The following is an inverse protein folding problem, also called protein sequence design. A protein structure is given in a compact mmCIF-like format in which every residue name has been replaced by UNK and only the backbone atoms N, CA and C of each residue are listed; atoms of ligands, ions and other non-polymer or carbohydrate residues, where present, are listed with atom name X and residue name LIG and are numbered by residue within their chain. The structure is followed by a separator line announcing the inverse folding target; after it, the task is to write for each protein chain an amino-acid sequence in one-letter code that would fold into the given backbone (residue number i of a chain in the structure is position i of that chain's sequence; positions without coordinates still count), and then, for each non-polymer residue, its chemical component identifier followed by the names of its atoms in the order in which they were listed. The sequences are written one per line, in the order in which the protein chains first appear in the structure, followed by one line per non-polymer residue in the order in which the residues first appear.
data_IF_686558444707
#
_entry.id   IF_686558444707
#
_cell.length_a   1.000
_cell.length_b   1.000
_cell.length_c   1.000
_cell.angle_alpha   90.00
_cell.angle_beta   90.00
_cell.angle_gamma   90.00
#
_symmetry.space_group_name_H-M   'P 1'
#
loop_
_entity.id
_entity.type
_entity.pdbx_description
1 polymer ?
#
# COMPACT_ATOMS: atom_id res chain seq x y z
N UNK A 1 -5.26 21.77 -20.48
CA UNK A 1 -4.63 20.39 -20.05
C UNK A 1 -4.38 20.55 -18.33
N UNK A 2 -4.64 19.55 -17.36
CA UNK A 2 -5.05 19.44 -15.93
C UNK A 2 -3.43 18.95 -15.63
N UNK A 3 -2.81 20.03 -14.90
CA UNK A 3 -1.43 19.84 -14.11
C UNK A 3 -1.68 18.39 -13.61
N UNK A 4 -0.58 17.53 -14.18
CA UNK A 4 -0.60 16.08 -12.83
C UNK A 4 0.48 16.74 -11.79
N UNK A 5 -0.96 16.70 -10.74
CA UNK A 5 0.00 16.98 -9.50
C UNK A 5 0.56 15.58 -8.94
N UNK A 6 1.60 15.45 -8.68
CA UNK A 6 2.49 14.78 -8.02
C UNK A 6 2.00 13.82 -6.90
N UNK A 7 1.45 12.75 -6.66
CA UNK A 7 0.64 12.19 -5.92
C UNK A 7 0.99 11.95 -4.82
N UNK A 8 0.41 12.87 -3.56
CA UNK A 8 0.69 12.98 -2.30
C UNK A 8 1.05 12.01 -1.72
N UNK A 9 2.53 11.42 -0.97
CA UNK A 9 2.79 10.45 -0.20
C UNK A 9 2.10 10.71 1.11
N UNK A 10 1.20 9.90 1.26
CA UNK A 10 0.47 9.82 2.78
C UNK A 10 1.36 8.51 3.40
N UNK A 11 1.55 8.80 4.92
CA UNK A 11 1.86 7.70 5.82
C UNK A 11 0.91 6.86 5.84
N UNK A 12 1.93 5.31 5.44
CA UNK A 12 1.02 3.98 5.29
C UNK A 12 -0.60 3.85 5.86
N UNK A 13 -0.67 4.29 7.63
CA UNK A 13 -2.09 4.13 7.89
C UNK A 13 -2.58 5.33 7.79
N UNK A 14 -2.88 6.49 7.25
CA UNK A 14 -2.97 7.44 6.44
C UNK A 14 -3.84 7.21 5.27
N UNK A 15 -2.64 6.42 4.51
CA UNK A 15 -3.27 5.68 2.75
C UNK A 15 -3.81 4.80 3.33
N UNK A 16 -4.36 4.07 4.10
CA UNK A 16 -5.37 2.99 4.41
C UNK A 16 -6.61 3.90 4.54
N UNK A 17 -6.57 4.66 5.67
CA UNK A 17 -8.19 5.67 5.57
C UNK A 17 -8.45 6.19 4.48
N UNK A 18 -8.01 6.95 3.59
CA UNK A 18 -8.07 7.79 2.43
C UNK A 18 -8.52 6.68 1.67
N UNK A 19 -8.03 5.13 1.84
CA UNK A 19 -8.55 4.27 0.60
C UNK A 19 -10.21 4.12 1.47
N UNK A 20 -10.11 3.65 3.12
CA UNK A 20 -11.82 3.27 3.03
C UNK A 20 -12.14 4.77 2.54
N UNK A 21 -11.64 5.90 2.87
CA UNK A 21 -13.25 7.07 2.93
C UNK A 21 -13.13 6.82 1.44
N UNK A 22 -11.75 7.01 0.48
CA UNK A 22 -12.68 7.67 -0.75
C UNK A 22 -12.85 6.62 -1.67
N UNK A 23 -12.15 5.52 -1.71
CA UNK A 23 -11.98 4.74 -2.74
C UNK A 23 -13.37 3.38 -2.39
N UNK A 24 -13.25 3.03 -1.02
CA UNK A 24 -14.43 1.99 -0.33
C UNK A 24 -15.68 3.23 -0.36
N UNK A 25 -15.85 4.15 0.48
CA UNK A 25 -17.03 4.18 0.94
C UNK A 25 -17.50 5.96 0.35
N UNK A 26 -16.83 6.11 -1.12
CA UNK A 26 -17.10 7.81 -1.44
C UNK A 26 -17.17 8.90 -0.22
N UNK A 27 -16.69 9.03 0.26
CA UNK A 27 -16.46 9.98 1.22
C UNK A 27 -16.99 9.88 2.22
N UNK A 28 -17.78 9.11 2.89
CA UNK A 28 -18.69 8.67 3.71
C UNK A 28 -18.11 7.93 4.98
N UNK A 29 -17.89 9.18 5.89
CA UNK A 29 -17.26 8.56 7.28
C UNK A 29 -17.52 7.48 8.38
N UNK A 30 -19.39 7.84 8.00
CA UNK A 30 -20.45 6.94 9.03
C UNK A 30 -20.15 5.61 7.79
N UNK A 31 -20.01 5.40 6.95
CA UNK A 31 -20.23 3.96 6.39
C UNK A 31 -18.62 3.36 6.87
N UNK A 32 -17.42 4.08 6.57
CA UNK A 32 -16.44 3.90 7.09
C UNK A 32 -16.35 2.99 8.47
N UNK A 33 -16.83 3.77 9.62
CA UNK A 33 -17.02 3.58 10.40
C UNK A 33 -17.95 2.29 10.69
N UNK A 34 -19.16 1.84 10.39
CA UNK A 34 -19.93 0.94 9.99
C UNK A 34 -19.92 -0.31 9.25
N UNK A 35 -18.58 0.14 9.24
CA UNK A 35 -18.10 -1.34 7.96
C UNK A 35 -18.17 -2.56 8.68
N UNK A 36 -18.72 -3.41 8.15
CA UNK A 36 -19.03 -4.80 8.53
C UNK A 36 -17.91 -6.08 8.19
N UNK A 37 -16.92 -5.45 7.13
CA UNK A 37 -16.15 -6.30 6.29
C UNK A 37 -14.71 -6.83 7.63
N UNK A 38 -15.09 -7.60 8.77
CA UNK A 38 -14.21 -8.14 9.87
C UNK A 38 -13.14 -8.20 8.80
N UNK A 39 -13.05 -9.50 7.61
CA UNK A 39 -12.34 -9.97 6.96
C UNK A 39 -11.73 -9.02 6.60
N UNK A 40 -11.61 -7.73 6.10
CA UNK A 40 -11.24 -7.02 5.58
C UNK A 40 -9.60 -6.78 6.12
N UNK A 41 -8.48 -6.66 5.60
CA UNK A 41 -7.12 -6.38 6.49
C UNK A 41 -6.95 -4.54 6.41
N UNK A 42 -8.17 -3.88 6.15
CA UNK A 42 -7.92 -2.62 6.28
C UNK A 42 -8.88 -2.23 7.48
N UNK A 43 -9.97 -3.30 7.71
CA UNK A 43 -10.98 -2.55 8.91
C UNK A 43 -10.22 -2.56 10.24
N UNK A 44 -9.19 -3.50 10.86
CA UNK A 44 -8.62 -2.56 12.13
C UNK A 44 -8.13 -1.45 11.79
N UNK A 45 -7.65 -1.12 10.63
CA UNK A 45 -6.98 0.34 10.30
C UNK A 45 -7.95 1.39 10.09
N UNK A 46 -8.75 1.23 9.66
CA UNK A 46 -10.02 2.09 8.90
C UNK A 46 -10.06 3.07 9.86
N UNK A 47 -9.84 3.19 10.73
CA UNK A 47 -10.53 4.60 11.85
C UNK A 47 -8.78 5.51 12.12
N UNK A 48 -7.89 5.19 11.55
CA UNK A 48 -6.40 5.73 11.90
C UNK A 48 -6.01 5.11 13.12
N UNK A 49 -6.66 4.10 14.02
CA UNK A 49 -5.90 3.43 15.07
C UNK A 49 -5.21 2.21 14.68
N UNK A 50 -4.37 2.00 15.79
CA UNK A 50 -3.21 0.68 15.71
C UNK A 50 -3.64 0.11 17.42
N UNK A 51 -4.69 -1.45 16.88
CA UNK A 51 -4.66 -2.02 17.83
C UNK A 51 -3.44 -2.43 18.68
N UNK A 52 -3.82 -2.08 19.79
CA UNK A 52 -2.60 -2.81 21.06
C UNK A 52 -2.27 -4.61 20.33
N UNK A 53 -0.85 -4.71 20.43
CA UNK A 53 -0.53 -6.05 20.08
C UNK A 53 -0.19 -6.11 18.02
N UNK A 54 -1.20 -5.43 18.18
CA UNK A 54 -0.98 -5.21 16.24
C UNK A 54 0.65 -5.19 16.02
N UNK A 55 0.94 -6.25 15.97
CA UNK A 55 1.86 -6.70 15.62
C UNK A 55 3.02 -6.90 14.11
N UNK A 56 2.12 -6.41 13.24
CA UNK A 56 2.37 -5.97 12.07
C UNK A 56 2.29 -4.96 11.28
N UNK A 57 3.89 -4.30 10.75
CA UNK A 57 3.65 -3.42 10.09
C UNK A 57 2.71 -3.11 9.17
N UNK A 58 1.94 -1.77 9.01
CA UNK A 58 1.33 -1.15 8.13
C UNK A 58 0.94 -1.90 6.30
N UNK A 59 2.62 -1.72 5.91
CA UNK A 59 2.98 -2.02 4.63
C UNK A 59 2.60 -3.48 4.71
N UNK A 60 2.89 -4.21 5.32
CA UNK A 60 2.78 -6.01 5.08
C UNK A 60 0.88 -5.45 5.06
N UNK A 61 -0.12 -5.43 6.04
CA UNK A 61 -1.46 -4.98 5.80
C UNK A 61 -2.37 -5.06 4.10
N UNK A 62 -1.18 -3.75 3.98
CA UNK A 62 -1.53 -3.08 2.22
C UNK A 62 -1.26 -4.42 1.64
N UNK A 63 -0.17 -4.90 1.58
CA UNK A 63 0.31 -5.98 0.97
C UNK A 63 -0.82 -7.20 0.74
N UNK A 64 -1.43 -7.76 1.87
CA UNK A 64 -2.30 -8.31 2.01
C UNK A 64 -3.92 -8.34 1.43
N UNK A 65 -4.06 -6.75 1.75
CA UNK A 65 -5.46 -6.30 0.86
C UNK A 65 -5.22 -5.78 -0.49
N UNK A 66 -4.12 -6.10 -1.18
CA UNK A 66 -3.96 -5.95 -2.59
C UNK A 66 -3.65 -7.07 -3.49
N UNK A 67 -3.40 -8.14 -2.14
CA UNK A 67 -3.49 -9.34 -2.69
C UNK A 67 -4.95 -9.77 -3.04
N UNK A 68 -5.87 -9.47 -1.73
CA UNK A 68 -7.29 -9.50 -2.16
C UNK A 68 -7.97 -9.01 -3.08
N UNK A 69 -7.71 -7.44 -3.10
CA UNK A 69 -7.83 -7.07 -4.42
C UNK A 69 -7.62 -7.33 -6.06
N UNK A 70 -6.56 -8.22 -6.03
CA UNK A 70 -6.35 -8.73 -7.62
C UNK A 70 -6.43 -10.23 -7.33
N UNK A 71 -7.46 -10.58 -6.73
CA UNK A 71 -7.85 -12.25 -6.48
C UNK A 71 -6.74 -13.21 -6.53
N UNK A 72 -5.26 -12.83 -5.25
CA UNK A 72 -4.17 -13.48 -5.17
C UNK A 72 -3.36 -13.27 -6.37
N UNK A 73 -3.15 -12.69 -7.68
CA UNK A 73 -2.29 -12.54 -8.65
C UNK A 73 -1.59 -11.69 -7.80
N UNK A 74 -0.41 -12.16 -7.76
CA UNK A 74 0.86 -11.51 -7.56
C UNK A 74 1.58 -10.87 -8.34
N UNK A 75 1.21 -10.91 -9.78
CA UNK A 75 1.91 -10.33 -11.07
C UNK A 75 1.15 -8.84 -10.79
N UNK A 76 -0.37 -9.30 -10.97
CA UNK A 76 -1.35 -8.39 -11.10
C UNK A 76 -1.39 -6.70 -10.39
N UNK A 77 -0.54 -7.28 -9.06
CA UNK A 77 0.00 -6.05 -8.22
C UNK A 77 0.76 -5.43 -8.31
N UNK A 78 1.88 -6.25 -9.05
CA UNK A 78 2.71 -5.20 -9.43
C UNK A 78 2.77 -4.26 -10.75
N UNK A 79 1.71 -4.70 -11.63
CA UNK A 79 1.37 -4.12 -12.97
C UNK A 79 0.22 -3.32 -12.76
N UNK A 80 0.07 -3.14 -11.33
CA UNK A 80 -1.26 -2.36 -11.24
C UNK A 80 -1.08 -0.59 -11.34
N UNK A 81 -2.17 -0.59 -12.23
CA UNK A 81 -1.92 1.39 -13.04
C UNK A 81 -2.68 2.29 -12.23
N UNK A 82 -3.12 2.03 -10.98
CA UNK A 82 -3.63 2.86 -10.24
C UNK A 82 -3.36 4.09 -9.06
N UNK A 83 -1.72 4.22 -9.94
CA UNK A 83 -0.91 4.81 -8.63
C UNK A 83 -1.78 6.72 -8.58
N UNK A 84 -2.70 6.84 -9.60
CA UNK A 84 -2.73 8.28 -9.31
C UNK A 84 -3.75 8.18 -8.19
N UNK A 85 -5.10 7.43 -8.33
CA UNK A 85 -5.87 6.99 -7.77
C UNK A 85 -6.09 6.69 -6.41
N UNK A 86 -5.24 5.52 -6.03
CA UNK A 86 -5.18 4.33 -5.19
C UNK A 86 -4.53 4.98 -3.96
N UNK A 87 -4.90 5.47 -2.95
CA UNK A 87 -3.60 6.15 -1.67
C UNK A 87 -2.94 5.29 -1.13
N UNK A 88 -3.51 3.29 -1.46
CA UNK A 88 -2.38 2.69 -0.78
C UNK A 88 -1.38 2.19 -2.18
N UNK A 89 -1.53 2.66 -3.11
CA UNK A 89 -0.65 2.15 -4.08
C UNK A 89 0.43 1.86 -4.25
N UNK A 90 1.31 3.00 -3.14
CA UNK A 90 3.15 3.21 -3.00
C UNK A 90 3.08 2.13 -2.38
N UNK A 91 2.45 1.20 -1.53
CA UNK A 91 2.78 0.21 -0.51
C UNK A 91 2.50 -0.62 -1.01
N UNK A 92 1.68 -0.90 -2.18
CA UNK A 92 1.31 -2.32 -3.02
C UNK A 92 2.09 -3.52 -2.69
N UNK A 93 3.31 -3.41 -3.07
CA UNK A 93 4.19 -4.25 -2.93
C UNK A 93 4.91 -4.79 -1.19
N UNK A 94 4.67 -4.28 -0.28
CA UNK A 94 4.74 -4.44 0.72
C UNK A 94 5.73 -4.19 1.98
N UNK A 95 6.73 -3.24 1.14
CA UNK A 95 7.37 -2.23 1.47
C UNK A 95 7.28 -0.65 1.75
N UNK A 96 7.90 0.64 1.91
CA UNK A 96 7.80 1.51 2.11
C UNK A 96 8.71 2.15 0.59
N UNK A 97 8.57 3.02 0.00
CA UNK A 97 8.48 3.82 -0.96
C UNK A 97 10.22 4.00 -1.07
N UNK A 98 10.63 4.61 0.25
CA UNK A 98 11.85 4.66 0.59
C UNK A 98 12.98 2.90 0.64
N UNK A 99 12.28 2.69 1.33
CA UNK A 99 13.01 1.28 1.07
C UNK A 99 12.73 0.24 -0.18
N UNK A 100 11.81 0.53 -0.84
CA UNK A 100 11.87 -0.29 -2.26
C UNK A 100 12.32 0.48 -3.07
N UNK A 101 13.00 2.14 -3.14
CA UNK A 101 14.15 2.33 -3.82
C UNK A 101 15.40 2.48 -3.65
N UNK A 102 15.55 2.09 -2.29
CA UNK A 102 16.80 1.02 -2.04
C UNK A 102 17.32 0.14 -2.54
N UNK A 103 15.95 -1.05 -2.25
CA UNK A 103 16.29 -2.45 -2.56
C UNK A 103 16.40 -2.02 -4.50
N UNK A 104 15.67 -1.51 -4.92
CA UNK A 104 16.23 -1.03 -6.41
C UNK A 104 17.66 -0.97 -7.05
N UNK A 105 17.92 0.25 -6.58
CA UNK A 105 19.17 0.57 -6.15
C UNK A 105 20.63 0.00 -5.97
N UNK A 106 20.50 -0.73 -4.81
CA UNK A 106 21.31 -2.22 -4.41
C UNK A 106 21.42 -2.96 -5.25
N UNK A 107 19.68 -3.93 -5.85
CA UNK A 107 19.77 -4.65 -7.17
C UNK A 107 20.67 -4.38 -8.46
N UNK A 108 20.53 -2.69 -8.91
CA UNK A 108 21.16 -2.44 -10.10
C UNK A 108 22.53 -2.33 -9.90
N UNK A 109 23.08 -2.23 -8.42
CA UNK A 109 24.54 -1.84 -8.28
C UNK A 109 25.18 -3.11 -9.48
N UNK A 110 26.33 -2.62 -10.12
CA UNK A 110 27.08 -3.76 -10.79
C UNK A 110 28.06 -4.57 -9.59
N UNK A 111 27.96 -5.48 -9.91
CA UNK A 111 28.97 -6.68 -8.99
C UNK A 111 29.90 -6.68 -9.36
N UNK A 112 31.19 -6.57 -8.47
CA UNK A 112 32.66 -6.84 -9.40
C UNK A 112 32.42 -8.59 -9.43
N UNK A 113 32.32 -8.93 -10.62
CA UNK A 113 32.71 -10.51 -10.53
C UNK A 113 34.73 -10.30 -10.28
N UNK A 114 34.84 -10.85 -9.17
CA UNK A 114 36.14 -11.03 -9.26
C UNK A 114 36.45 -12.51 -9.98
N UNK A 115 37.24 -12.30 -10.38
CA UNK A 115 37.34 -13.70 -11.27
C UNK A 115 39.04 -13.93 -10.08
N UNK A 116 38.41 -15.29 -9.87
CA UNK A 116 40.10 -16.07 -9.23
C UNK A 116 41.39 -15.98 -9.82
N UNK A 117 42.06 -15.56 -9.53
CA UNK A 117 43.32 -15.43 -9.67
C UNK A 117 44.19 -16.83 -10.35
#
# INVERSE_FOLDING_TARGET
MRQAESPKLFPPLEAVRRYCLFACMGGQRSLVAGCVDGDCPFHPLRMKEIPEGFGLRVVRVVRRFCLRCTVGDRIAIRLCTENETCPVWAYRVGVSPKKLKRLIAEKRRPKQLGLPL
#
